data_IF_004003967449
#
_entry.id   IF_004003967449
#
_cell.length_a   1.000
_cell.length_b   1.000
_cell.length_c   1.000
_cell.angle_alpha   90.00
_cell.angle_beta   90.00
_cell.angle_gamma   90.00
#
_symmetry.space_group_name_H-M   'P 1'
#
loop_
_entity.id
_entity.type
_entity.pdbx_description
1 polymer ?
#
# COMPACT_ATOMS: atom_id res chain seq x y z
N UNK A 1 34.29 19.26 -41.27
CA UNK A 1 35.07 18.05 -40.33
C UNK A 1 34.19 16.82 -39.67
N UNK A 2 34.31 15.95 -39.34
CA UNK A 2 34.17 15.05 -39.21
C UNK A 2 32.14 14.43 -39.04
N UNK A 3 31.75 14.36 -40.07
CA UNK A 3 30.27 13.50 -39.82
C UNK A 3 29.15 14.13 -39.32
N UNK A 4 29.14 15.47 -38.69
CA UNK A 4 28.08 16.03 -38.24
C UNK A 4 27.47 16.82 -39.11
N UNK A 5 26.01 16.53 -38.85
CA UNK A 5 24.99 17.50 -39.59
C UNK A 5 24.50 18.72 -38.90
N UNK A 6 24.88 19.84 -38.75
CA UNK A 6 24.45 20.83 -37.97
C UNK A 6 23.09 21.48 -38.04
N UNK A 7 21.73 21.61 -37.55
CA UNK A 7 20.81 22.20 -37.99
C UNK A 7 20.67 23.40 -37.25
N UNK A 8 20.34 24.67 -38.24
CA UNK A 8 19.74 25.52 -36.94
C UNK A 8 18.75 26.08 -37.01
N UNK A 9 18.06 25.96 -36.24
CA UNK A 9 16.17 26.62 -36.17
C UNK A 9 16.37 27.78 -35.80
N UNK A 10 15.08 28.41 -37.17
CA UNK A 10 14.70 29.71 -36.83
C UNK A 10 13.60 30.00 -35.65
N UNK A 11 14.85 30.91 -34.59
CA UNK A 11 14.31 31.73 -33.36
C UNK A 11 12.65 31.73 -33.84
N UNK A 12 12.45 32.48 -34.40
CA UNK A 12 10.91 33.47 -34.65
C UNK A 12 10.00 32.47 -35.49
N UNK A 13 10.41 31.48 -36.06
CA UNK A 13 9.20 30.26 -36.54
C UNK A 13 9.10 29.64 -35.17
N UNK A 14 9.87 29.09 -34.32
CA UNK A 14 10.07 28.12 -33.42
C UNK A 14 8.74 28.97 -32.23
N UNK A 15 9.45 30.29 -31.76
CA UNK A 15 8.27 30.73 -31.10
C UNK A 15 6.91 31.30 -31.34
N UNK A 16 7.07 31.13 -32.13
CA UNK A 16 5.11 31.08 -33.17
C UNK A 16 4.50 30.03 -32.81
N UNK A 17 5.25 28.79 -33.18
CA UNK A 17 4.77 27.98 -33.40
C UNK A 17 4.36 27.36 -31.99
N UNK A 18 5.79 27.52 -31.16
CA UNK A 18 5.21 26.76 -29.54
C UNK A 18 4.09 27.59 -29.13
N UNK A 19 4.54 29.01 -28.98
CA UNK A 19 3.11 29.90 -28.54
C UNK A 19 1.69 29.63 -28.96
N UNK A 20 1.69 29.50 -30.31
CA UNK A 20 0.45 29.15 -30.94
C UNK A 20 -0.06 27.89 -30.49
N UNK A 21 0.92 26.69 -30.38
CA UNK A 21 0.61 25.68 -29.59
C UNK A 21 0.05 25.52 -28.14
N UNK A 22 0.80 26.24 -27.37
CA UNK A 22 0.61 26.54 -25.76
C UNK A 22 -0.62 27.19 -25.81
N UNK A 23 -1.33 27.94 -26.43
CA UNK A 23 -2.41 28.86 -26.78
C UNK A 23 -3.42 27.93 -26.75
N UNK A 24 -3.13 27.20 -28.09
CA UNK A 24 -4.56 25.77 -28.05
C UNK A 24 -4.60 25.25 -27.32
N UNK A 25 -3.72 24.79 -26.85
CA UNK A 25 -3.75 23.22 -26.32
C UNK A 25 -3.97 23.32 -24.24
N UNK A 26 -3.19 24.91 -23.98
CA UNK A 26 -3.02 25.21 -22.86
C UNK A 26 -2.93 24.18 -21.81
N UNK A 27 -3.35 23.75 -20.70
CA UNK A 27 -3.15 22.52 -19.63
C UNK A 27 -2.45 21.15 -20.34
N UNK A 28 -3.03 21.08 -21.44
CA UNK A 28 -2.39 19.80 -22.16
C UNK A 28 -1.09 19.91 -23.21
N UNK A 29 -0.55 20.88 -22.84
CA UNK A 29 0.72 21.53 -23.76
C UNK A 29 1.57 20.71 -23.42
N UNK A 30 2.32 19.58 -24.48
CA UNK A 30 3.39 18.76 -24.08
C UNK A 30 2.62 17.29 -23.18
N UNK A 31 1.04 17.26 -23.78
CA UNK A 31 0.71 15.59 -23.33
C UNK A 31 0.59 15.15 -24.52
N UNK A 32 0.52 13.90 -24.36
CA UNK A 32 0.70 12.57 -25.19
C UNK A 32 -0.42 11.45 -25.29
N UNK A 33 -0.50 11.16 -26.25
CA UNK A 33 -1.19 9.30 -26.80
C UNK A 33 -0.47 8.28 -26.50
N UNK A 34 0.94 8.31 -26.42
CA UNK A 34 1.62 7.19 -26.17
C UNK A 34 1.02 6.04 -25.25
N UNK A 35 0.48 6.17 -24.50
CA UNK A 35 -0.60 5.33 -23.59
C UNK A 35 -1.93 4.90 -23.55
N UNK A 36 -2.58 5.68 -25.10
CA UNK A 36 -3.79 5.25 -24.86
C UNK A 36 -3.97 3.89 -25.11
N UNK A 37 -5.37 3.66 -24.80
CA UNK A 37 -5.60 1.89 -24.44
C UNK A 37 -4.98 1.00 -23.26
N UNK A 38 -4.01 2.00 -22.73
CA UNK A 38 -2.77 0.71 -21.90
C UNK A 38 -3.67 1.19 -20.56
N UNK A 39 -3.36 0.44 -19.48
CA UNK A 39 -3.86 0.63 -17.98
C UNK A 39 -2.81 0.81 -17.34
N UNK A 40 -2.65 1.50 -16.52
CA UNK A 40 -1.54 1.40 -15.28
C UNK A 40 -2.20 1.06 -13.77
N UNK A 41 -1.16 0.85 -12.49
CA UNK A 41 -2.20 0.71 -11.24
C UNK A 41 -0.28 1.11 -11.19
N UNK A 42 -0.84 2.02 -9.77
CA UNK A 42 0.61 3.09 -9.56
C UNK A 42 0.01 2.69 -8.14
N UNK A 43 0.90 2.15 -7.22
CA UNK A 43 0.63 1.59 -5.71
C UNK A 43 1.47 2.65 -4.82
N UNK A 44 0.98 3.74 -3.88
CA UNK A 44 1.65 4.59 -3.54
C UNK A 44 0.97 4.99 -2.29
N UNK A 45 1.37 6.13 -1.13
CA UNK A 45 1.43 6.27 0.18
C UNK A 45 1.39 5.42 1.01
N UNK A 46 0.89 3.85 1.02
CA UNK A 46 0.48 3.15 2.09
C UNK A 46 1.00 3.07 3.48
N UNK A 47 0.31 3.61 4.14
CA UNK A 47 0.59 4.31 5.51
C UNK A 47 -0.32 3.00 6.38
N UNK A 48 0.28 2.50 7.15
CA UNK A 48 -0.29 1.80 8.50
C UNK A 48 -1.55 2.84 9.26
N UNK A 49 -2.33 2.10 9.30
CA UNK A 49 -3.48 2.44 10.30
C UNK A 49 -3.60 2.40 11.44
N UNK A 50 -3.74 3.67 12.14
CA UNK A 50 -3.44 4.10 13.90
C UNK A 50 -1.82 3.70 14.17
N UNK A 51 -1.09 4.72 13.54
CA UNK A 51 0.26 5.20 13.38
C UNK A 51 0.38 6.10 12.85
N UNK A 52 1.13 6.71 12.98
CA UNK A 52 1.53 8.24 12.27
C UNK A 52 1.84 8.72 11.28
N UNK A 53 1.38 9.36 10.45
CA UNK A 53 2.04 9.69 8.84
C UNK A 53 3.14 10.77 9.22
N UNK A 54 4.34 9.71 9.21
CA UNK A 54 5.88 10.79 9.12
C UNK A 54 6.09 11.18 7.88
N UNK A 55 6.85 11.47 7.41
CA UNK A 55 7.98 12.16 6.53
C UNK A 55 8.44 10.87 5.06
N UNK A 56 8.75 9.76 5.96
CA UNK A 56 8.88 8.72 5.09
C UNK A 56 7.34 8.23 4.23
N UNK A 57 6.63 8.18 4.80
CA UNK A 57 5.15 8.58 3.63
C UNK A 57 4.53 9.57 3.14
N UNK A 58 5.05 10.58 3.39
CA UNK A 58 5.08 11.65 2.69
C UNK A 58 5.77 11.84 1.33
N UNK A 59 7.02 11.37 1.65
CA UNK A 59 7.91 11.17 0.53
C UNK A 59 7.41 10.01 -0.65
N UNK A 60 7.13 9.06 -0.15
CA UNK A 60 6.52 8.09 -1.11
C UNK A 60 4.92 8.53 -1.78
N UNK A 61 4.45 9.14 -1.19
CA UNK A 61 2.83 9.86 -1.69
C UNK A 61 3.22 11.06 -2.36
N UNK A 62 4.32 12.12 -2.30
CA UNK A 62 4.34 13.01 -3.67
C UNK A 62 4.71 12.14 -4.45
N UNK A 63 6.26 11.59 -4.54
CA UNK A 63 6.64 10.49 -5.45
C UNK A 63 5.87 10.01 -6.16
N UNK A 64 4.54 9.19 -5.96
CA UNK A 64 3.87 8.20 -6.55
C UNK A 64 3.24 9.15 -7.02
N UNK A 65 2.27 10.23 -6.29
CA UNK A 65 1.56 10.99 -7.20
C UNK A 65 1.97 11.94 -8.47
N UNK A 66 3.23 12.30 -8.48
CA UNK A 66 3.79 12.52 -9.74
C UNK A 66 4.14 11.72 -10.64
N UNK A 67 4.21 10.31 -10.32
CA UNK A 67 4.47 9.19 -11.27
C UNK A 67 2.96 9.27 -11.84
N UNK A 68 1.68 9.19 -11.14
CA UNK A 68 0.61 9.05 -11.33
C UNK A 68 0.37 10.38 -12.37
N UNK A 69 0.72 11.29 -12.06
CA UNK A 69 0.09 12.38 -12.85
C UNK A 69 0.83 12.48 -14.45
N UNK A 70 2.40 12.24 -14.21
CA UNK A 70 2.99 11.60 -15.36
C UNK A 70 2.24 10.43 -16.22
N UNK A 71 2.01 9.59 -16.10
CA UNK A 71 1.62 8.68 -16.88
C UNK A 71 0.06 9.02 -17.80
N UNK A 72 -0.54 9.85 -16.59
CA UNK A 72 -2.05 9.95 -16.85
C UNK A 72 -1.64 11.68 -17.80
N UNK A 73 -1.09 12.01 -17.80
CA UNK A 73 -0.50 13.29 -18.96
C UNK A 73 0.13 12.52 -20.26
N UNK A 74 0.75 11.25 -20.27
CA UNK A 74 1.18 10.37 -21.83
C UNK A 74 -0.37 9.90 -22.23
N UNK A 75 -1.05 9.77 -20.96
CA UNK A 75 -2.54 9.22 -22.12
C UNK A 75 -3.05 7.75 -21.69
N UNK A 76 -2.06 7.47 -20.36
CA UNK A 76 -2.35 6.40 -19.80
C UNK A 76 -3.62 6.37 -18.80
N UNK A 77 -4.85 5.25 -18.81
CA UNK A 77 -5.51 4.73 -18.08
C UNK A 77 -4.93 4.60 -16.38
N UNK A 78 -4.78 5.45 -15.76
CA UNK A 78 -3.91 5.28 -14.42
C UNK A 78 -5.17 4.81 -13.45
N UNK A 79 -4.75 4.20 -12.63
CA UNK A 79 -5.54 3.74 -11.29
C UNK A 79 -4.17 3.82 -10.25
N UNK A 80 -4.41 4.78 -9.19
CA UNK A 80 -3.43 5.00 -8.16
C UNK A 80 -4.32 4.78 -7.23
N UNK A 81 -3.47 3.66 -6.12
CA UNK A 81 -3.60 2.87 -5.37
C UNK A 81 -3.17 2.84 -3.67
N UNK A 82 -4.23 3.82 -2.64
CA UNK A 82 -3.37 3.47 -1.54
C UNK A 82 -3.66 2.23 -0.61
N UNK A 83 -2.54 1.55 -0.74
CA UNK A 83 -2.40 -0.09 0.03
C UNK A 83 -2.67 0.02 1.76
N UNK A 84 -3.09 0.28 2.01
CA UNK A 84 -3.49 0.55 3.69
C UNK A 84 -2.89 -0.66 4.08
N UNK A 85 -2.05 -0.63 5.40
CA UNK A 85 -1.08 -1.62 6.09
C UNK A 85 -2.87 -1.82 7.12
N UNK A 86 -3.68 -2.07 6.92
CA UNK A 86 -4.93 -2.28 8.05
C UNK A 86 -5.04 -3.62 7.96
N UNK A 87 -4.53 -4.87 8.33
CA UNK A 87 -4.62 -5.83 8.67
C UNK A 87 -3.41 -6.42 9.25
N UNK A 88 -3.14 -7.31 10.51
CA UNK A 88 -1.95 -8.29 10.96
C UNK A 88 -2.66 -7.80 12.52
N UNK A 89 -1.44 -8.69 13.22
CA UNK A 89 -1.74 -8.88 14.63
C UNK A 89 -1.14 -7.99 15.58
N UNK A 90 -1.04 -6.48 14.83
CA UNK A 90 -0.99 -5.48 15.64
C UNK A 90 -2.56 -4.85 16.03
N UNK A 91 -3.48 -5.51 15.14
CA UNK A 91 -4.86 -5.24 15.63
C UNK A 91 -5.79 -5.99 16.51
N UNK A 92 -5.18 -7.21 16.59
CA UNK A 92 -5.51 -7.54 18.38
C UNK A 92 -4.78 -7.12 19.12
N UNK A 93 -3.73 -6.57 19.75
CA UNK A 93 -3.28 -5.26 20.41
C UNK A 93 -4.08 -4.29 20.69
N UNK A 94 -4.51 -3.82 19.48
CA UNK A 94 -5.44 -2.37 19.47
C UNK A 94 -6.51 -2.58 20.61
N UNK A 95 -6.99 -3.70 20.12
CA UNK A 95 -8.35 -4.45 20.35
C UNK A 95 -8.38 -4.70 21.41
N UNK A 96 -7.24 -5.39 22.15
CA UNK A 96 -7.24 -5.87 23.42
C UNK A 96 -7.16 -4.22 24.43
N UNK A 97 -6.11 -3.59 23.97
CA UNK A 97 -5.92 -2.38 24.48
C UNK A 97 -6.86 -1.25 24.75
N UNK A 98 -8.07 -1.62 23.54
CA UNK A 98 -8.79 -0.84 23.94
C UNK A 98 -10.29 -1.36 24.57
N UNK A 99 -10.41 -2.60 24.64
CA UNK A 99 -11.27 -2.96 25.60
C UNK A 99 -10.99 -2.76 27.33
N UNK A 100 -9.20 -2.50 27.51
CA UNK A 100 -9.05 -2.75 28.66
C UNK A 100 -8.74 -1.55 28.96
N UNK A 101 -8.92 0.08 28.16
CA UNK A 101 -8.77 1.32 28.44
C UNK A 101 -9.29 2.54 27.83
N UNK A 102 -9.89 1.48 26.65
CA UNK A 102 -10.48 2.37 25.81
C UNK A 102 -11.51 3.73 26.32
N UNK A 103 -12.08 3.68 27.59
CA UNK A 103 -12.86 5.06 28.23
C UNK A 103 -11.64 5.74 28.62
N UNK A 104 -10.48 5.86 28.80
CA UNK A 104 -9.05 6.34 29.02
C UNK A 104 -9.17 7.56 27.73
N UNK A 105 -9.17 6.89 26.70
CA UNK A 105 -8.77 7.96 25.47
C UNK A 105 -9.86 8.44 24.93
N UNK A 106 -9.61 9.92 24.07
CA UNK A 106 -10.18 9.94 23.49
C UNK A 106 -10.10 10.01 21.54
N UNK A 107 -10.19 8.86 21.39
CA UNK A 107 -10.05 8.66 19.72
C UNK A 107 -10.57 9.15 19.13
N UNK A 108 -12.09 9.44 19.11
CA UNK A 108 -12.41 10.23 18.54
C UNK A 108 -12.27 11.56 17.80
N UNK A 109 -11.61 12.10 19.21
CA UNK A 109 -10.95 13.48 18.95
C UNK A 109 -9.42 13.27 18.21
N UNK A 110 -8.42 12.74 18.77
CA UNK A 110 -7.19 12.54 18.28
C UNK A 110 -6.87 11.46 17.90
N UNK A 111 -7.23 10.71 16.70
CA UNK A 111 -7.76 9.23 16.98
C UNK A 111 -5.75 8.69 16.67
N UNK A 112 -5.02 9.01 15.72
CA UNK A 112 -3.48 8.49 15.54
C UNK A 112 -3.11 8.77 16.86
N UNK A 113 -3.23 9.90 17.74
CA UNK A 113 -1.90 10.02 18.76
C UNK A 113 -2.67 8.79 20.28
N UNK A 114 -4.09 8.88 20.04
CA UNK A 114 -4.79 7.83 21.52
C UNK A 114 -4.81 6.72 20.98
N UNK A 115 -4.42 6.28 20.00
CA UNK A 115 -4.66 4.75 19.02
C UNK A 115 -3.14 4.42 19.36
N UNK A 116 -2.14 4.84 19.05
CA UNK A 116 -0.58 4.85 18.93
C UNK A 116 -0.21 5.18 20.93
N UNK A 117 -0.76 5.44 21.42
CA UNK A 117 -0.93 5.45 23.35
C UNK A 117 -1.22 4.26 23.77
N UNK A 118 -2.48 3.79 23.36
CA UNK A 118 -2.86 2.31 23.33
C UNK A 118 -2.38 1.65 23.31
N UNK A 119 -1.29 1.53 21.54
CA UNK A 119 -0.29 0.43 21.33
C UNK A 119 0.54 0.56 22.05
N UNK A 120 1.24 1.75 22.37
CA UNK A 120 2.48 1.38 23.35
C UNK A 120 2.39 0.53 24.40
N UNK A 121 1.48 1.00 25.50
CA UNK A 121 0.92 0.82 26.84
C UNK A 121 -0.01 -1.04 26.39
N UNK A 122 -0.14 -1.52 25.60
CA UNK A 122 -0.64 -2.70 25.27
C UNK A 122 0.69 -3.68 25.23
N UNK A 123 1.25 -3.37 23.75
CA UNK A 123 3.26 -3.84 23.25
C UNK A 123 4.18 -3.89 24.66
N UNK A 124 3.93 -2.55 25.90
CA UNK A 124 4.92 -3.38 26.95
C UNK A 124 4.34 -4.51 27.70
N UNK A 125 3.01 -4.19 28.27
CA UNK A 125 2.67 -5.27 28.86
C UNK A 125 2.11 -6.92 28.08
N UNK A 126 2.53 -6.88 26.79
CA UNK A 126 2.51 -8.04 26.26
C UNK A 126 4.09 -8.76 26.61
N UNK A 127 4.94 -7.68 26.81
CA UNK A 127 5.87 -7.99 27.23
C UNK A 127 6.12 -8.68 28.16
N UNK A 128 5.57 -8.63 29.25
CA UNK A 128 5.62 -8.89 30.80
C UNK A 128 4.26 -9.63 30.78
N UNK A 129 3.77 -10.09 30.31
CA UNK A 129 2.67 -10.51 30.41
C UNK A 129 2.05 -11.28 29.53
N UNK A 130 2.66 -12.92 29.42
CA UNK A 130 1.96 -13.89 28.41
C UNK A 130 0.68 -14.13 27.82
N UNK A 131 -0.33 -13.42 28.84
CA UNK A 131 -1.73 -14.12 29.21
C UNK A 131 -2.39 -13.15 28.42
N UNK A 132 -1.51 -11.86 28.58
CA UNK A 132 -2.28 -10.51 27.76
C UNK A 132 -2.11 -10.52 26.23
N UNK A 133 -0.40 -11.21 25.68
CA UNK A 133 -0.37 -11.32 24.89
C UNK A 133 -1.12 -12.42 23.65
N UNK A 134 -1.61 -13.87 24.60
CA UNK A 134 -2.16 -14.91 23.74
C UNK A 134 -3.75 -14.08 23.75
N UNK A 135 -4.54 -13.30 24.51
CA UNK A 135 -5.31 -12.11 24.44
C UNK A 135 -5.50 -11.46 23.29
N UNK A 136 -4.13 -11.04 22.95
CA UNK A 136 -3.82 -9.90 22.08
C UNK A 136 -3.88 -10.98 20.35
N UNK A 137 -3.75 -12.23 20.20
CA UNK A 137 -3.76 -12.95 19.38
C UNK A 137 -5.02 -13.68 19.07
N UNK A 138 -6.03 -13.79 20.47
CA UNK A 138 -7.36 -14.57 20.63
C UNK A 138 -7.99 -13.61 19.68
N UNK A 139 -8.07 -11.98 19.98
CA UNK A 139 -8.60 -11.00 19.63
C UNK A 139 -8.70 -11.16 17.83
N UNK A 140 -7.30 -11.19 17.49
CA UNK A 140 -7.22 -11.26 15.94
C UNK A 140 -7.58 -12.13 15.71
N UNK A 141 -7.32 -13.50 15.62
CA UNK A 141 -8.48 -14.79 15.32
C UNK A 141 -9.57 -14.71 15.27
N UNK A 142 -10.28 -13.93 16.22
CA UNK A 142 -11.62 -13.78 16.48
C UNK A 142 -12.10 -12.24 15.22
N UNK A 143 -11.12 -11.67 14.98
CA UNK A 143 -11.33 -10.58 13.61
C UNK A 143 -10.97 -11.23 12.00
N UNK A 144 -9.99 -12.13 12.35
CA UNK A 144 -10.01 -13.04 11.18
C UNK A 144 -11.45 -13.97 10.89
N UNK A 145 -11.68 -14.23 11.88
CA UNK A 145 -13.31 -14.92 11.94
C UNK A 145 -14.22 -14.31 12.06
N UNK A 146 -14.19 -13.13 11.69
CA UNK A 146 -15.96 -12.19 11.29
C UNK A 146 -16.32 -11.72 12.77
N UNK A 147 -15.78 -11.98 13.60
CA UNK A 147 -16.39 -11.22 15.66
C UNK A 147 -16.91 -10.04 14.79
N UNK A 148 -18.05 -9.75 15.43
CA UNK A 148 -18.58 -8.55 15.31
C UNK A 148 -18.41 -7.80 15.83
N UNK A 149 -18.14 -7.35 17.27
CA UNK A 149 -17.14 -6.53 18.41
C UNK A 149 -15.36 -6.30 17.67
N UNK A 150 -14.66 -7.33 17.35
CA UNK A 150 -14.15 -6.94 16.88
C UNK A 150 -13.83 -6.20 15.42
N UNK A 151 -14.53 -6.94 14.36
CA UNK A 151 -14.33 -6.36 13.05
C UNK A 151 -15.43 -4.41 13.09
N UNK A 152 -15.88 -4.56 14.20
CA UNK A 152 -16.43 -2.82 14.15
C UNK A 152 -15.69 -1.86 15.00
N UNK A 153 -14.22 -2.30 15.98
CA UNK A 153 -13.80 -1.38 16.58
C UNK A 153 -12.37 -1.58 15.13
N UNK A 154 -12.17 -2.62 14.27
CA UNK A 154 -11.11 -2.13 13.90
C UNK A 154 -11.54 -1.08 12.26
N UNK A 155 -13.25 -1.05 12.05
CA UNK A 155 -13.56 -0.50 10.93
C UNK A 155 -13.57 0.89 11.91
N UNK A 156 -14.33 0.86 13.03
CA UNK A 156 -13.83 2.10 13.68
C UNK A 156 -12.41 2.67 13.59
N UNK A 157 -11.40 2.16 13.73
CA UNK A 157 -9.82 2.17 14.11
C UNK A 157 -9.32 2.88 12.42
N UNK A 158 -9.51 2.17 11.69
CA UNK A 158 -9.68 1.78 10.22
C UNK A 158 -10.00 3.81 9.64
N UNK A 159 -11.31 3.68 10.12
CA UNK A 159 -12.18 4.93 9.27
C UNK A 159 -11.48 6.30 9.84
N UNK A 160 -11.14 5.75 11.25
CA UNK A 160 -10.97 7.37 11.70
C UNK A 160 -9.35 7.86 11.36
N UNK A 161 -8.45 6.75 11.55
CA UNK A 161 -7.02 6.95 10.38
C UNK A 161 -7.05 7.13 9.20
N UNK A 162 -7.84 6.79 8.39
CA UNK A 162 -7.92 7.30 6.92
C UNK A 162 -8.50 8.76 7.08
N UNK A 163 -9.98 8.85 7.72
CA UNK A 163 -10.07 10.40 8.26
C UNK A 163 -8.99 11.39 8.37
N UNK A 164 -8.50 11.09 9.10
CA UNK A 164 -6.69 11.97 9.19
C UNK A 164 -5.48 11.70 8.04
N UNK A 165 -5.60 10.82 7.62
CA UNK A 165 -4.50 10.45 6.54
C UNK A 165 -5.46 11.85 5.21
N UNK A 166 -6.54 11.63 4.97
CA UNK A 166 -7.02 12.57 4.18
C UNK A 166 -7.00 14.12 4.09
N UNK A 167 -6.59 14.44 5.25
CA UNK A 167 -6.17 15.90 5.52
C UNK A 167 -4.95 16.06 5.34
N UNK A 168 -4.51 15.07 4.73
CA UNK A 168 -2.52 15.72 4.19
C UNK A 168 -3.10 15.38 2.80
N UNK A 169 -3.88 14.56 2.16
CA UNK A 169 -3.76 14.24 0.85
C UNK A 169 -4.63 15.40 0.64
N UNK A 170 -5.78 16.04 1.03
CA UNK A 170 -6.31 16.90 0.29
C UNK A 170 -5.47 18.30 0.39
N UNK A 171 -4.81 18.47 1.45
CA UNK A 171 -3.76 19.19 1.62
C UNK A 171 -2.16 19.74 0.19
N UNK A 172 -2.37 18.57 -0.16
CA UNK A 172 -1.02 17.99 -1.66
C UNK A 172 -2.29 17.88 -2.41
N UNK A 173 -3.35 17.98 -2.40
CA UNK A 173 -4.28 17.93 -4.00
C UNK A 173 -3.81 16.52 -4.56
N UNK A 174 -4.14 15.40 -3.14
CA UNK A 174 -3.28 14.23 -3.92
C UNK A 174 -4.89 13.23 -3.68
N UNK A 175 -5.38 12.44 -4.63
CA UNK A 175 -6.72 11.57 -4.73
C UNK A 175 -6.17 10.12 -5.01
N UNK A 176 -6.70 9.25 -4.34
CA UNK A 176 -6.63 7.78 -4.47
C UNK A 176 -8.04 7.24 -5.41
N UNK A 177 -7.89 5.97 -6.61
CA UNK A 177 -8.76 5.44 -6.85
C UNK A 177 -9.37 3.96 -5.97
N UNK A 178 -8.44 3.85 -4.99
CA UNK A 178 -8.64 2.91 -4.15
C UNK A 178 -7.91 2.87 -2.78
N UNK A 179 -8.63 2.91 -2.24
CA UNK A 179 -8.26 2.24 -1.00
C UNK A 179 -8.21 1.00 -0.11
N UNK A 180 -8.03 0.03 -1.20
CA UNK A 180 -8.14 -1.49 -0.84
C UNK A 180 -6.52 -1.62 0.35
N UNK A 181 -6.54 -2.39 1.05
CA UNK A 181 -5.37 -1.94 1.66
C UNK A 181 -5.35 -3.84 2.22
N UNK A 182 -4.33 -4.37 3.25
CA UNK A 182 -4.07 -5.81 3.62
C UNK A 182 -5.58 -6.40 3.45
N UNK A 183 -6.56 -5.79 4.30
CA UNK A 183 -7.53 -6.67 4.67
C UNK A 183 -8.52 -6.99 3.52
N UNK A 184 -8.48 -6.20 2.52
CA UNK A 184 -9.02 -6.52 1.41
C UNK A 184 -8.96 -7.73 0.38
N UNK A 185 -7.58 -8.01 0.83
CA UNK A 185 -7.01 -9.37 0.05
C UNK A 185 -6.79 -10.20 1.08
N UNK A 186 -7.27 -10.34 2.38
CA UNK A 186 -7.21 -11.46 3.34
C UNK A 186 -7.79 -12.85 3.23
N UNK A 187 -9.25 -12.68 2.45
CA UNK A 187 -9.42 -13.56 1.72
C UNK A 187 -9.46 -14.38 0.38
N UNK A 188 -8.80 -13.53 -0.42
CA UNK A 188 -7.82 -13.83 -1.68
C UNK A 188 -6.42 -14.66 -1.82
N UNK A 189 -5.56 -14.90 -0.70
CA UNK A 189 -4.35 -15.75 -0.01
C UNK A 189 -4.39 -17.45 0.05
N UNK A 190 -5.59 -18.00 0.01
CA UNK A 190 -5.60 -19.23 -0.50
C UNK A 190 -5.59 -20.10 -1.82
N UNK A 191 -6.40 -18.88 -2.58
CA UNK A 191 -6.18 -18.87 -4.04
C UNK A 191 -4.67 -18.86 -4.85
N UNK A 192 -3.94 -18.12 -4.21
CA UNK A 192 -2.17 -17.65 -4.29
C UNK A 192 -1.77 -19.40 -3.88
N UNK A 193 -1.93 -19.13 -3.09
CA UNK A 193 -1.38 -20.42 -2.41
C UNK A 193 -1.75 -21.60 -3.34
N UNK A 194 -2.51 -21.83 -3.85
CA UNK A 194 -3.34 -22.99 -4.48
C UNK A 194 -2.54 -23.37 -5.94
N UNK A 195 -2.18 -22.41 -6.48
CA UNK A 195 -1.48 -21.63 -7.21
C UNK A 195 0.07 -21.95 -7.55
N UNK A 196 0.73 -21.47 -6.21
CA UNK A 196 2.09 -21.62 -6.43
C UNK A 196 1.78 -23.25 -6.48
N UNK A 197 0.66 -23.95 -4.96
CA UNK A 197 1.36 -25.51 -5.60
C UNK A 197 0.99 -26.10 -6.72
N UNK A 198 0.25 -25.29 -7.54
CA UNK A 198 0.34 -26.37 -8.94
C UNK A 198 1.21 -26.13 -9.77
N UNK A 199 1.52 -25.20 -9.69
CA UNK A 199 3.35 -24.59 -10.48
C UNK A 199 4.07 -25.63 -9.78
N UNK A 200 4.85 -26.49 -8.75
CA UNK A 200 5.65 -27.14 -8.03
C UNK A 200 6.23 -25.67 -7.54
N UNK A 201 5.77 -24.84 -7.43
CA UNK A 201 7.04 -23.63 -7.28
C UNK A 201 7.19 -23.47 -5.26
N UNK A 202 6.10 -24.03 -4.71
CA UNK A 202 5.68 -23.86 -3.37
C UNK A 202 6.48 -25.31 -3.01
N UNK A 203 7.45 -25.34 -1.97
CA UNK A 203 8.18 -26.65 -1.30
C UNK A 203 7.98 -26.51 -0.13
N UNK A 204 7.93 -27.19 1.06
CA UNK A 204 8.34 -27.59 2.39
C UNK A 204 10.00 -27.57 2.94
N UNK A 205 10.00 -26.80 3.81
CA UNK A 205 11.07 -26.34 4.25
C UNK A 205 11.24 -25.97 6.06
N UNK A 206 11.95 -26.62 6.99
CA UNK A 206 11.78 -26.70 8.07
C UNK A 206 9.95 -26.53 8.70
N UNK A 207 9.43 -26.82 8.04
CA UNK A 207 7.90 -27.03 8.45
C UNK A 207 7.09 -25.63 7.68
N UNK A 208 8.18 -24.56 6.85
CA UNK A 208 7.26 -23.73 6.25
C UNK A 208 7.50 -24.04 5.09
N UNK A 209 6.23 -23.15 4.40
CA UNK A 209 6.27 -22.82 3.31
C UNK A 209 6.54 -22.23 2.37
N UNK A 210 7.51 -22.31 1.13
CA UNK A 210 8.65 -21.17 0.56
C UNK A 210 8.34 -21.79 -0.92
N UNK A 211 9.29 -20.70 -1.51
CA UNK A 211 9.59 -20.33 -2.46
C UNK A 211 11.02 -20.24 -2.63
N UNK A 212 11.73 -20.96 -3.07
CA UNK A 212 13.02 -21.41 -3.01
C UNK A 212 13.49 -19.57 -4.30
N UNK A 213 14.35 -18.94 -3.91
CA UNK A 213 14.58 -18.27 -5.06
C UNK A 213 16.29 -18.61 -4.77
N UNK A 214 17.57 -19.29 -4.54
CA UNK A 214 18.42 -19.73 -4.85
C UNK A 214 19.13 -19.52 -5.87
N UNK A 215 18.58 -19.99 -6.74
CA UNK A 215 18.81 -19.26 -8.21
C UNK A 215 19.07 -17.82 -8.53
N UNK A 216 18.31 -17.30 -7.67
CA UNK A 216 18.48 -15.85 -8.04
C UNK A 216 19.44 -14.93 -7.00
N UNK A 217 20.64 -16.08 -6.15
CA UNK A 217 20.93 -15.44 -5.09
C UNK A 217 19.88 -15.25 -4.25
N UNK A 218 19.30 -15.01 -3.99
CA UNK A 218 17.98 -14.49 -2.78
C UNK A 218 17.84 -15.50 -1.72
N UNK A 219 17.13 -14.92 -0.45
CA UNK A 219 16.60 -15.53 0.67
C UNK A 219 15.19 -15.94 0.43
N UNK A 220 15.05 -17.44 1.00
CA UNK A 220 13.72 -18.01 -0.01
C UNK A 220 12.86 -17.28 0.76
N UNK A 221 11.40 -16.86 -0.36
CA UNK A 221 10.19 -16.47 -0.18
C UNK A 221 9.54 -16.98 1.00
N UNK A 222 9.13 -16.75 2.32
CA UNK A 222 8.25 -17.90 3.04
C UNK A 222 6.80 -16.87 2.97
N UNK A 223 5.92 -18.25 2.44
CA UNK A 223 4.69 -17.83 1.72
C UNK A 223 3.58 -18.75 3.06
N UNK A 224 3.82 -19.67 3.95
CA UNK A 224 3.31 -20.12 4.90
C UNK A 224 4.01 -20.55 5.83
N UNK A 225 4.12 -19.87 7.05
CA UNK A 225 4.77 -20.40 8.65
C UNK A 225 4.48 -21.46 8.82
N UNK A 226 5.30 -22.15 9.79
CA UNK A 226 5.40 -23.40 10.34
C UNK A 226 3.79 -23.77 11.19
N UNK A 227 3.09 -22.39 11.74
CA UNK A 227 1.57 -22.52 12.13
C UNK A 227 0.35 -22.58 11.19
N UNK A 228 0.77 -22.52 9.78
CA UNK A 228 0.07 -22.66 9.12
C UNK A 228 -0.75 -21.26 8.38
N UNK A 229 -0.04 -20.01 8.99
CA UNK A 229 -0.59 -18.82 8.80
C UNK A 229 0.11 -17.94 7.55
N UNK A 230 -0.56 -17.56 6.78
CA UNK A 230 0.20 -16.28 5.32
C UNK A 230 0.68 -15.51 6.05
N UNK A 231 2.17 -14.96 5.23
CA UNK A 231 2.49 -13.71 5.24
C UNK A 231 2.56 -12.18 4.49
N UNK A 232 3.04 -11.52 4.38
CA UNK A 232 2.52 -10.36 3.99
C UNK A 232 2.92 -10.64 2.41
N UNK A 233 4.20 -11.79 2.19
CA UNK A 233 4.55 -11.90 0.88
C UNK A 233 3.25 -12.48 0.09
N UNK A 234 2.46 -13.26 0.90
CA UNK A 234 1.29 -14.30 0.16
C UNK A 234 0.15 -12.80 -0.29
N UNK A 235 0.14 -11.72 0.99
CA UNK A 235 -0.87 -10.74 0.79
C UNK A 235 -0.46 -9.99 -0.88
N UNK A 236 0.40 -9.66 -0.90
CA UNK A 236 1.01 -9.10 -2.11
C UNK A 236 0.88 -9.70 -3.50
N UNK A 237 1.42 -10.91 -3.19
CA UNK A 237 0.59 -11.44 -4.30
C UNK A 237 -0.75 -11.97 -4.72
N UNK A 238 -1.56 -12.18 -3.99
CA UNK A 238 -3.04 -11.85 -3.74
C UNK A 238 -3.54 -10.30 -4.72
N UNK A 239 -2.84 -9.36 -4.16
CA UNK A 239 -3.03 -8.11 -4.28
C UNK A 239 -2.59 -7.80 -5.91
N UNK A 240 -1.84 -8.16 -6.50
CA UNK A 240 -1.02 -8.40 -8.15
C UNK A 240 -1.96 -9.12 -8.80
N UNK A 241 -2.22 -10.03 -8.25
CA UNK A 241 -3.15 -11.28 -9.11
C UNK A 241 -4.40 -10.45 -9.13
N UNK A 242 -5.13 -10.10 -8.22
CA UNK A 242 -5.90 -9.16 -8.08
C UNK A 242 -6.05 -8.19 -8.94
N UNK A 243 -5.06 -7.67 -9.03
CA UNK A 243 -5.15 -6.36 -9.78
C UNK A 243 -4.75 -7.01 -11.19
N UNK A 244 -4.20 -7.45 -11.31
CA UNK A 244 -3.77 -7.84 -12.71
C UNK A 244 -5.06 -8.39 -13.63
N UNK A 245 -6.32 -8.95 -12.80
CA UNK A 245 -7.38 -9.55 -13.20
C UNK A 245 -8.44 -8.58 -13.53
N UNK A 246 -8.43 -7.66 -12.35
CA UNK A 246 -9.62 -6.47 -12.72
C UNK A 246 -9.84 -5.23 -13.64
N UNK A 247 -7.55 -5.35 -13.81
CA UNK A 247 -7.30 -4.23 -14.68
C UNK A 247 -6.96 -4.02 -15.47
N UNK A 248 -6.43 -5.27 -16.09
CA UNK A 248 -5.63 -6.01 -17.16
C UNK A 248 -4.27 -5.27 -17.35
N UNK A 249 -3.55 -5.02 -16.80
CA UNK A 249 -2.21 -3.67 -16.25
C UNK A 249 -0.76 -4.13 -16.57
N UNK A 250 -0.03 -3.13 -16.56
CA UNK A 250 1.64 -2.84 -16.04
C UNK A 250 1.57 -2.59 -14.39
N UNK A 251 2.04 -2.82 -13.59
CA UNK A 251 1.96 -2.75 -11.99
C UNK A 251 3.18 -1.66 -11.73
N UNK A 252 3.38 -0.51 -10.99
CA UNK A 252 4.19 0.57 -10.27
C UNK A 252 3.86 0.34 -9.08
N UNK A 253 5.40 -0.03 -8.33
CA UNK A 253 4.81 0.61 -6.95
C UNK A 253 5.73 1.78 -6.95
N UNK A 254 5.35 2.96 -6.03
CA UNK A 254 6.33 3.80 -5.83
C UNK A 254 7.28 3.08 -4.64
N UNK A 255 8.33 2.81 -4.82
CA UNK A 255 9.36 2.31 -3.64
C UNK A 255 9.40 3.17 -2.24
N UNK A 256 9.20 2.18 -1.36
CA UNK A 256 9.43 2.48 0.39
C UNK A 256 11.27 2.75 -0.03
N UNK A 257 11.81 3.71 -0.12
CA UNK A 257 13.12 3.21 1.29
C UNK A 257 12.74 3.69 2.15
N UNK A 258 12.98 2.15 2.64
CA UNK A 258 13.58 1.87 4.42
C UNK A 258 14.83 2.87 4.74
N UNK A 259 14.29 3.94 4.83
CA UNK A 259 15.19 4.65 5.73
C UNK A 259 15.86 4.09 7.05
N UNK A 260 16.63 3.38 7.02
CA UNK A 260 17.09 2.62 7.93
C UNK A 260 17.90 4.05 8.85
N UNK A 261 17.36 4.71 9.50
CA UNK A 261 18.37 5.48 10.80
C UNK A 261 18.77 4.85 11.48
#
# INVERSE_FOLDING_TARGET
AGGYLNFYVNAQMLISEVLTEVEKLKENYGSSKVGEGKNIVIDYSSPNIAKPFHIGHLRTTVIGNSIYKLYKFLGYNCIGVNHLGDWGTQFGKLIEGYKRWGEEYNIDENPIDELTKIYIRINALCKEDETVLNDCRNNFKKLEDGDEYCTNLWKKFRDLSIKEFQKVYDMLDIHFDSLNGEAFYADKMDEVVHILESTGKLVESEGARIIDLSDKNMAPCIIGKTNGSTTYATRDLAAIMYRARAVSYTHLRAHETELHL
#
